data_IF_661777858388
#
_entry.id   IF_661777858388
#
_cell.length_a   1.000
_cell.length_b   1.000
_cell.length_c   1.000
_cell.angle_alpha   90.00
_cell.angle_beta   90.00
_cell.angle_gamma   90.00
#
_symmetry.space_group_name_H-M   'P 1'
#
loop_
_entity.id
_entity.type
_entity.pdbx_description
1 polymer ?
#
# COMPACT_ATOMS: atom_id res chain seq x y z
N UNK A 1 -75.28 -49.06 -131.99
CA UNK A 1 -73.58 -49.02 -130.83
C UNK A 1 -73.12 -50.28 -130.44
N UNK A 2 -71.82 -50.29 -130.92
CA UNK A 2 -71.03 -52.05 -130.42
C UNK A 2 -70.20 -51.89 -129.72
N UNK A 3 -70.49 -52.55 -128.82
CA UNK A 3 -68.86 -53.10 -127.74
C UNK A 3 -68.12 -54.06 -128.70
N UNK A 4 -66.62 -53.26 -128.36
CA UNK A 4 -65.72 -53.94 -128.87
C UNK A 4 -64.70 -54.27 -127.78
N UNK A 5 -64.42 -55.53 -127.90
CA UNK A 5 -63.57 -56.42 -126.61
C UNK A 5 -62.93 -56.83 -127.72
N UNK A 6 -61.61 -56.81 -127.31
CA UNK A 6 -60.01 -57.60 -128.02
C UNK A 6 -59.93 -58.61 -127.56
N UNK A 7 -59.98 -60.01 -127.89
CA UNK A 7 -59.41 -61.16 -127.53
C UNK A 7 -58.17 -61.42 -127.89
N UNK A 8 -56.92 -61.56 -127.29
CA UNK A 8 -56.07 -61.86 -127.25
C UNK A 8 -55.29 -63.57 -127.08
N UNK A 9 -54.70 -64.56 -127.67
CA UNK A 9 -54.81 -65.63 -127.02
C UNK A 9 -53.65 -65.92 -125.82
N UNK A 10 -53.95 -65.87 -124.80
CA UNK A 10 -53.18 -66.10 -123.25
C UNK A 10 -53.49 -65.08 -122.26
N UNK A 11 -54.41 -63.99 -122.93
CA UNK A 11 -54.95 -62.39 -121.92
C UNK A 11 -56.49 -62.72 -122.10
N UNK A 12 -56.92 -61.90 -120.59
CA UNK A 12 -58.10 -62.63 -120.81
C UNK A 12 -58.62 -60.94 -121.48
N UNK A 13 -59.98 -60.86 -122.14
CA UNK A 13 -60.32 -60.47 -123.16
C UNK A 13 -61.03 -59.38 -122.33
N UNK A 14 -60.03 -57.58 -123.06
CA UNK A 14 -60.26 -56.75 -122.45
C UNK A 14 -60.93 -55.92 -123.53
N UNK A 15 -61.84 -55.00 -122.58
CA UNK A 15 -63.17 -53.99 -123.50
C UNK A 15 -62.07 -52.82 -123.59
N UNK A 16 -61.87 -52.78 -125.32
CA UNK A 16 -61.67 -51.52 -126.08
C UNK A 16 -62.87 -50.13 -126.06
N UNK A 17 -63.56 -50.58 -125.75
CA UNK A 17 -64.60 -49.30 -125.64
C UNK A 17 -65.93 -49.43 -126.37
N UNK A 18 -66.76 -48.08 -126.91
CA UNK A 18 -67.73 -48.56 -127.55
C UNK A 18 -67.99 -47.81 -128.83
N UNK A 19 -67.75 -48.52 -129.78
CA UNK A 19 -67.82 -48.21 -131.35
C UNK A 19 -69.13 -47.56 -131.85
N UNK A 20 -69.19 -46.74 -132.40
CA UNK A 20 -70.68 -46.28 -133.18
C UNK A 20 -70.56 -46.32 -134.57
N UNK A 21 -70.99 -47.36 -135.08
CA UNK A 21 -70.75 -47.76 -136.49
C UNK A 21 -72.29 -47.26 -137.20
N UNK A 22 -72.54 -46.22 -138.19
CA UNK A 22 -73.99 -46.06 -139.30
C UNK A 22 -73.49 -46.92 -140.58
N UNK A 23 -74.95 -46.75 -141.25
CA UNK A 23 -74.60 -47.23 -142.30
C UNK A 23 -73.91 -46.80 -143.70
N UNK A 24 -73.36 -45.78 -143.22
CA UNK A 24 -72.77 -44.89 -144.29
C UNK A 24 -71.24 -44.66 -143.62
N UNK A 25 -70.73 -45.69 -143.05
CA UNK A 25 -69.58 -45.85 -141.61
C UNK A 25 -68.74 -46.36 -143.43
N UNK A 26 -67.19 -45.58 -143.41
CA UNK A 26 -66.50 -45.75 -144.14
C UNK A 26 -65.99 -47.20 -143.70
N UNK A 27 -65.09 -48.15 -144.70
CA UNK A 27 -64.74 -49.17 -144.64
C UNK A 27 -63.40 -48.85 -143.64
N UNK A 28 -63.14 -49.64 -142.41
CA UNK A 28 -62.10 -49.08 -141.86
C UNK A 28 -61.84 -48.06 -140.44
N UNK A 29 -63.11 -47.97 -140.23
CA UNK A 29 -63.78 -47.10 -138.75
C UNK A 29 -63.40 -47.92 -137.35
N UNK A 30 -63.53 -49.42 -137.55
CA UNK A 30 -62.96 -50.03 -136.08
C UNK A 30 -61.56 -49.82 -136.43
N UNK A 31 -60.61 -49.98 -137.41
CA UNK A 31 -59.03 -49.36 -136.91
C UNK A 31 -58.69 -48.27 -137.30
N UNK A 32 -59.25 -47.34 -137.10
CA UNK A 32 -59.55 -45.89 -137.08
C UNK A 32 -59.19 -45.48 -135.47
N UNK A 33 -60.52 -46.09 -134.60
CA UNK A 33 -60.80 -46.19 -133.75
C UNK A 33 -59.57 -47.10 -132.76
N UNK A 34 -59.09 -48.01 -133.20
CA UNK A 34 -58.49 -48.97 -132.05
C UNK A 34 -56.78 -48.14 -132.55
N UNK A 35 -56.48 -47.47 -133.88
CA UNK A 35 -55.16 -46.98 -134.03
C UNK A 35 -55.12 -45.50 -133.62
N UNK A 36 -55.91 -44.81 -132.83
CA UNK A 36 -56.37 -43.49 -131.94
C UNK A 36 -55.83 -43.90 -131.19
N UNK A 37 -54.67 -43.13 -130.93
CA UNK A 37 -53.52 -42.94 -130.13
C UNK A 37 -54.51 -42.30 -128.77
N UNK A 38 -54.33 -42.63 -127.25
CA UNK A 38 -55.31 -42.09 -126.34
C UNK A 38 -54.24 -41.15 -125.61
N UNK A 39 -54.82 -40.09 -124.89
CA UNK A 39 -54.14 -39.32 -124.41
C UNK A 39 -52.84 -40.04 -123.18
N UNK A 40 -52.96 -40.79 -123.05
CA UNK A 40 -51.38 -41.47 -122.23
C UNK A 40 -50.20 -41.32 -123.09
N UNK A 41 -50.39 -41.47 -124.64
CA UNK A 41 -49.36 -41.28 -125.25
C UNK A 41 -48.91 -39.50 -125.43
N UNK A 42 -49.17 -38.83 -125.41
CA UNK A 42 -49.26 -37.42 -125.50
C UNK A 42 -48.28 -36.70 -124.25
N UNK A 43 -47.91 -37.39 -123.44
CA UNK A 43 -46.29 -37.02 -122.51
C UNK A 43 -45.38 -37.63 -122.93
N UNK A 44 -44.62 -37.12 -123.50
CA UNK A 44 -43.20 -37.61 -123.88
C UNK A 44 -42.20 -38.23 -122.39
N UNK A 45 -42.16 -39.47 -122.05
CA UNK A 45 -41.25 -39.73 -120.79
C UNK A 45 -40.64 -38.47 -120.60
N UNK A 46 -39.49 -38.25 -121.26
CA UNK A 46 -38.89 -37.27 -121.33
C UNK A 46 -39.42 -36.17 -120.26
N UNK A 47 -40.33 -35.35 -120.34
CA UNK A 47 -40.69 -34.46 -119.41
C UNK A 47 -41.07 -35.00 -118.36
N UNK A 48 -42.12 -36.21 -118.16
CA UNK A 48 -42.51 -36.40 -116.31
C UNK A 48 -40.68 -37.24 -115.57
N UNK A 49 -39.74 -37.22 -116.44
CA UNK A 49 -38.55 -37.24 -115.86
C UNK A 49 -38.23 -36.22 -115.53
N UNK A 50 -38.29 -35.06 -116.51
CA UNK A 50 -37.66 -33.77 -116.05
C UNK A 50 -38.89 -32.97 -115.12
N UNK A 51 -39.94 -33.13 -114.89
CA UNK A 51 -40.91 -32.77 -113.68
C UNK A 51 -40.05 -33.54 -112.47
N UNK A 52 -40.04 -34.56 -112.64
CA UNK A 52 -38.97 -35.41 -111.20
C UNK A 52 -37.94 -34.95 -111.05
N UNK A 53 -37.32 -34.65 -111.35
CA UNK A 53 -35.82 -34.17 -111.23
C UNK A 53 -35.68 -32.51 -110.94
N UNK A 54 -36.93 -31.97 -111.28
CA UNK A 54 -37.14 -30.43 -110.77
C UNK A 54 -37.56 -30.72 -109.38
N UNK A 55 -38.54 -31.71 -108.71
CA UNK A 55 -39.01 -32.01 -107.98
C UNK A 55 -37.71 -32.63 -106.76
N UNK A 56 -37.04 -33.72 -106.93
CA UNK A 56 -35.80 -34.18 -106.18
C UNK A 56 -34.73 -32.86 -106.58
N UNK A 57 -34.75 -31.92 -106.99
CA UNK A 57 -33.69 -30.36 -107.23
C UNK A 57 -34.23 -29.68 -105.88
N UNK A 58 -35.68 -29.59 -106.04
CA UNK A 58 -36.23 -28.69 -104.78
C UNK A 58 -35.97 -29.51 -103.66
N UNK A 59 -36.34 -30.71 -103.25
CA UNK A 59 -36.60 -31.50 -102.51
C UNK A 59 -34.80 -31.37 -101.90
N UNK A 60 -33.67 -31.68 -102.58
CA UNK A 60 -32.30 -31.30 -102.40
C UNK A 60 -31.76 -30.16 -102.15
N UNK A 61 -32.93 -29.02 -102.68
CA UNK A 61 -31.90 -27.44 -101.96
C UNK A 61 -32.72 -27.14 -101.00
N UNK A 62 -33.61 -28.20 -100.49
CA UNK A 62 -34.31 -27.85 -99.06
C UNK A 62 -34.04 -28.12 -98.02
N UNK A 63 -32.88 -29.51 -98.19
CA UNK A 63 -32.61 -30.42 -97.45
C UNK A 63 -31.08 -29.70 -97.08
N UNK A 64 -30.29 -29.07 -98.06
CA UNK A 64 -29.29 -27.91 -98.04
C UNK A 64 -29.41 -26.93 -97.42
N UNK A 65 -30.53 -26.58 -97.73
CA UNK A 65 -31.38 -24.97 -96.88
C UNK A 65 -30.96 -25.27 -95.29
N UNK A 66 -32.05 -26.72 -94.73
CA UNK A 66 -32.03 -26.91 -93.69
C UNK A 66 -30.73 -27.45 -92.99
N UNK A 67 -29.56 -28.12 -93.55
CA UNK A 67 -28.20 -28.34 -93.17
C UNK A 67 -27.57 -27.26 -92.93
N UNK A 68 -27.57 -26.14 -94.22
CA UNK A 68 -27.06 -25.14 -93.60
C UNK A 68 -27.47 -24.41 -92.59
N UNK A 69 -29.00 -24.40 -92.07
CA UNK A 69 -29.40 -23.54 -90.90
C UNK A 69 -29.23 -24.59 -89.96
N UNK A 70 -29.09 -25.78 -89.68
CA UNK A 70 -28.16 -26.96 -88.63
C UNK A 70 -26.94 -26.21 -88.27
N UNK A 71 -25.99 -26.06 -89.82
CA UNK A 71 -24.67 -26.10 -89.25
C UNK A 71 -24.47 -24.59 -88.85
N UNK A 72 -25.34 -23.76 -88.91
CA UNK A 72 -25.33 -22.01 -88.56
C UNK A 72 -25.94 -22.08 -86.64
N UNK A 73 -26.64 -23.20 -86.69
CA UNK A 73 -27.04 -23.36 -85.09
C UNK A 73 -26.24 -23.86 -84.15
N UNK A 74 -24.99 -24.54 -84.61
CA UNK A 74 -24.02 -25.63 -84.24
C UNK A 74 -22.94 -24.52 -84.04
N UNK A 75 -22.61 -23.68 -84.88
CA UNK A 75 -21.60 -22.45 -84.63
C UNK A 75 -21.81 -21.82 -83.69
N UNK A 76 -23.11 -21.41 -83.83
CA UNK A 76 -23.73 -20.86 -82.61
C UNK A 76 -23.44 -21.48 -81.03
N UNK A 77 -23.78 -22.43 -80.68
CA UNK A 77 -23.86 -23.47 -79.65
C UNK A 77 -22.44 -23.55 -79.62
N UNK A 78 -21.57 -23.44 -80.28
CA UNK A 78 -20.09 -23.90 -79.82
C UNK A 78 -19.47 -22.43 -79.61
N UNK A 79 -19.76 -21.44 -80.33
CA UNK A 79 -19.38 -20.31 -79.61
C UNK A 79 -20.11 -19.75 -77.91
N UNK A 80 -21.37 -20.95 -77.99
CA UNK A 80 -21.95 -20.19 -76.57
C UNK A 80 -20.64 -20.81 -75.60
N UNK A 81 -20.89 -22.57 -75.63
CA UNK A 81 -20.11 -23.42 -75.29
C UNK A 81 -18.12 -22.58 -75.32
N UNK A 82 -17.81 -21.80 -75.78
CA UNK A 82 -16.17 -22.01 -75.64
C UNK A 82 -16.51 -20.08 -74.26
N UNK A 83 -17.31 -19.60 -74.85
CA UNK A 83 -17.42 -18.34 -74.03
C UNK A 83 -17.85 -19.34 -72.65
N UNK A 84 -18.70 -20.00 -71.94
CA UNK A 84 -19.16 -20.70 -70.76
C UNK A 84 -17.57 -21.26 -70.30
N UNK A 85 -16.84 -22.17 -70.76
CA UNK A 85 -15.61 -22.58 -70.64
C UNK A 85 -14.78 -21.09 -70.15
N UNK A 86 -14.66 -20.21 -70.84
CA UNK A 86 -14.19 -18.72 -70.37
C UNK A 86 -14.55 -18.33 -68.99
N UNK A 87 -15.65 -18.55 -69.05
CA UNK A 87 -16.44 -18.18 -67.75
C UNK A 87 -15.88 -18.71 -66.53
N UNK A 88 -16.30 -20.04 -67.04
CA UNK A 88 -15.70 -21.31 -65.49
C UNK A 88 -14.73 -21.18 -65.11
N UNK A 89 -13.39 -20.76 -66.19
CA UNK A 89 -12.01 -20.41 -66.24
C UNK A 89 -11.59 -19.29 -65.06
N UNK A 90 -12.47 -18.33 -65.47
CA UNK A 90 -12.39 -16.84 -64.53
C UNK A 90 -12.94 -17.05 -63.26
N UNK A 91 -14.20 -17.83 -63.16
CA UNK A 91 -14.67 -18.25 -61.65
C UNK A 91 -13.83 -19.29 -61.01
N UNK A 92 -13.12 -20.27 -61.77
CA UNK A 92 -12.07 -21.08 -61.07
C UNK A 92 -10.64 -20.16 -60.53
N UNK A 93 -10.22 -18.81 -61.00
CA UNK A 93 -8.86 -18.12 -60.72
C UNK A 93 -9.45 -17.16 -59.61
N UNK A 94 -10.67 -17.00 -59.99
CA UNK A 94 -11.39 -16.13 -58.49
C UNK A 94 -11.47 -17.03 -57.64
N UNK A 95 -11.97 -18.19 -57.42
CA UNK A 95 -12.03 -19.18 -56.22
C UNK A 95 -10.53 -19.62 -55.62
N UNK A 96 -9.82 -19.66 -56.46
CA UNK A 96 -8.44 -20.01 -55.88
C UNK A 96 -7.80 -18.64 -55.28
N UNK A 97 -8.09 -17.99 -55.67
CA UNK A 97 -7.70 -16.12 -55.18
C UNK A 97 -8.59 -15.91 -53.69
N UNK A 98 -9.66 -16.27 -53.42
CA UNK A 98 -10.80 -16.46 -52.40
C UNK A 98 -9.89 -17.19 -51.52
N UNK A 99 -9.48 -18.46 -51.64
CA UNK A 99 -9.28 -19.81 -51.04
C UNK A 99 -7.46 -19.09 -50.36
N UNK A 100 -6.73 -18.77 -51.30
CA UNK A 100 -5.56 -18.03 -51.32
C UNK A 100 -5.76 -16.81 -49.88
N UNK A 101 -6.65 -15.99 -50.25
CA UNK A 101 -6.83 -14.66 -49.31
C UNK A 101 -7.39 -15.05 -48.23
N UNK A 102 -8.29 -16.58 -47.94
CA UNK A 102 -8.55 -17.17 -47.04
C UNK A 102 -7.68 -17.68 -45.65
N UNK A 103 -6.70 -18.30 -46.38
CA UNK A 103 -5.43 -18.60 -45.95
C UNK A 103 -4.48 -18.15 -45.40
N UNK A 104 -4.35 -16.80 -45.97
CA UNK A 104 -3.91 -15.93 -45.24
C UNK A 104 -4.06 -14.98 -43.85
N UNK A 105 -5.62 -14.78 -44.21
CA UNK A 105 -6.45 -14.42 -42.77
C UNK A 105 -6.49 -15.23 -41.79
N UNK A 106 -6.55 -16.59 -41.75
CA UNK A 106 -6.32 -17.86 -41.15
C UNK A 106 -5.30 -17.71 -39.92
N UNK A 107 -4.09 -17.99 -41.11
CA UNK A 107 -2.46 -17.89 -40.48
C UNK A 107 -2.47 -16.54 -39.75
N UNK A 108 -3.05 -15.14 -40.32
CA UNK A 108 -2.92 -13.95 -39.63
C UNK A 108 -3.61 -14.22 -38.05
N UNK A 109 -5.15 -14.58 -38.08
CA UNK A 109 -5.85 -15.20 -36.69
C UNK A 109 -5.04 -16.08 -35.95
N UNK A 110 -4.32 -16.96 -36.39
CA UNK A 110 -3.73 -17.80 -35.59
C UNK A 110 -2.32 -17.08 -35.02
N UNK A 111 -1.91 -16.20 -35.24
CA UNK A 111 -0.79 -15.22 -34.80
C UNK A 111 -1.43 -14.25 -33.94
N UNK A 112 -2.44 -13.89 -34.30
CA UNK A 112 -3.11 -12.94 -33.26
C UNK A 112 -3.63 -13.58 -32.23
N UNK A 113 -3.86 -14.85 -32.31
CA UNK A 113 -4.54 -15.77 -30.97
C UNK A 113 -3.19 -16.09 -30.48
N UNK A 114 -2.05 -16.20 -30.68
CA UNK A 114 -0.72 -16.58 -30.26
C UNK A 114 -0.21 -15.87 -29.03
N UNK A 115 -0.18 -14.35 -29.85
CA UNK A 115 0.04 -12.94 -29.08
C UNK A 115 -0.93 -12.71 -28.11
N UNK A 116 -2.45 -12.94 -28.27
CA UNK A 116 -2.99 -13.18 -27.45
C UNK A 116 -2.94 -13.99 -26.25
N UNK A 117 -2.11 -15.43 -26.44
CA UNK A 117 -2.26 -16.31 -25.22
C UNK A 117 -0.60 -15.33 -24.18
N UNK A 118 -0.06 -15.16 -25.10
CA UNK A 118 1.34 -14.27 -24.40
C UNK A 118 1.20 -13.20 -23.66
N UNK A 119 0.19 -12.58 -24.07
CA UNK A 119 -0.22 -10.71 -23.08
C UNK A 119 -0.66 -11.46 -22.14
N UNK A 120 -1.91 -13.07 -22.58
CA UNK A 120 -2.40 -13.15 -21.14
C UNK A 120 -1.88 -13.47 -19.85
N UNK A 121 -0.74 -14.45 -19.99
CA UNK A 121 0.42 -14.79 -19.71
C UNK A 121 1.00 -13.81 -18.75
N UNK A 122 1.21 -13.07 -19.23
CA UNK A 122 1.85 -11.46 -18.68
C UNK A 122 1.17 -11.04 -17.96
N UNK A 123 0.14 -10.85 -18.37
CA UNK A 123 -0.83 -10.27 -17.24
C UNK A 123 -0.87 -11.19 -16.00
N UNK A 124 -1.00 -12.31 -16.20
CA UNK A 124 -1.52 -13.16 -14.84
C UNK A 124 -0.21 -13.16 -14.19
N UNK A 125 0.96 -13.28 -14.63
CA UNK A 125 2.14 -13.05 -14.19
C UNK A 125 2.18 -11.90 -13.20
N UNK A 126 2.45 -10.28 -14.12
CA UNK A 126 1.53 -9.17 -13.45
C UNK A 126 1.56 -9.30 -12.18
N UNK A 127 -0.20 -9.68 -12.49
CA UNK A 127 -1.37 -9.85 -11.21
C UNK A 127 -0.64 -10.97 -10.26
N UNK A 128 -0.10 -11.41 -10.33
CA UNK A 128 0.87 -12.14 -9.13
C UNK A 128 1.65 -11.36 -8.34
N UNK A 129 2.86 -10.98 -9.26
CA UNK A 129 3.51 -9.80 -8.27
C UNK A 129 2.80 -9.00 -7.77
N UNK A 130 1.61 -8.01 -8.59
CA UNK A 130 1.37 -7.18 -7.67
C UNK A 130 0.45 -7.33 -5.92
N UNK A 131 0.37 -8.84 -6.68
CA UNK A 131 -0.71 -9.73 -5.28
C UNK A 131 0.79 -9.77 -3.60
N UNK A 132 1.57 -10.33 -4.17
CA UNK A 132 2.77 -10.63 -3.68
C UNK A 132 2.90 -9.13 -2.84
N UNK A 133 3.40 -8.19 -3.84
CA UNK A 133 3.65 -6.63 -3.28
C UNK A 133 2.75 -5.86 -2.43
N UNK A 134 1.54 -6.31 -2.88
CA UNK A 134 0.59 -5.84 -1.68
C UNK A 134 0.44 -6.63 -0.27
N UNK A 135 1.04 -7.64 -0.18
CA UNK A 135 1.52 -8.62 1.15
C UNK A 135 2.31 -8.28 1.58
N UNK A 136 3.28 -7.85 0.91
CA UNK A 136 4.37 -7.03 1.83
C UNK A 136 4.30 -5.62 2.26
N UNK A 137 3.42 -4.95 1.17
CA UNK A 137 3.12 -3.52 2.09
C UNK A 137 1.99 -3.90 3.69
N UNK A 138 1.51 -4.93 3.18
CA UNK A 138 0.57 -5.22 4.82
C UNK A 138 1.02 -5.49 5.63
N UNK A 139 2.34 -6.12 5.25
CA UNK A 139 2.86 -6.35 6.80
C UNK A 139 4.45 -5.38 7.00
N UNK A 140 4.43 -5.07 6.45
CA UNK A 140 5.43 -3.33 6.60
C UNK A 140 4.75 -2.12 7.50
N UNK A 141 3.07 -2.07 6.75
CA UNK A 141 1.94 -1.42 7.59
C UNK A 141 1.78 -2.11 9.19
N UNK A 142 1.84 -3.30 9.22
CA UNK A 142 1.92 -3.83 10.32
C UNK A 142 2.42 -3.90 11.59
N UNK A 143 3.93 -3.70 11.16
CA UNK A 143 5.20 -3.67 11.50
C UNK A 143 5.41 -2.30 11.93
N UNK A 144 5.21 -0.63 11.18
CA UNK A 144 4.85 0.20 11.16
C UNK A 144 3.87 0.93 12.22
N UNK A 145 2.99 0.10 12.44
CA UNK A 145 2.02 -0.18 13.69
C UNK A 145 2.18 -0.21 14.82
N UNK A 146 3.10 -1.65 15.02
CA UNK A 146 3.94 -1.83 16.67
C UNK A 146 4.93 -0.95 16.91
N UNK A 147 6.18 -0.70 15.90
CA UNK A 147 6.65 0.26 16.36
C UNK A 147 5.92 1.75 17.21
N UNK A 148 4.85 2.43 16.24
CA UNK A 148 4.59 3.35 16.56
C UNK A 148 3.20 3.06 18.07
N UNK A 149 3.44 1.64 18.33
CA UNK A 149 2.70 1.92 19.81
C UNK A 149 3.79 1.30 21.14
N UNK A 150 5.17 1.27 20.63
CA UNK A 150 6.58 1.15 21.16
C UNK A 150 6.85 2.61 21.36
N UNK A 151 6.68 3.58 20.32
CA UNK A 151 7.20 4.93 20.92
C UNK A 151 6.29 5.61 21.64
N UNK A 152 5.19 5.44 21.20
CA UNK A 152 4.05 6.16 22.31
C UNK A 152 4.01 5.16 24.08
N UNK A 153 4.34 3.90 24.48
CA UNK A 153 4.90 3.79 25.49
C UNK A 153 6.55 4.01 26.08
N UNK A 154 6.95 4.38 25.25
CA UNK A 154 8.66 4.93 25.53
C UNK A 154 8.30 6.35 26.06
N UNK A 155 7.77 6.98 24.96
CA UNK A 155 7.28 8.56 25.47
C UNK A 155 6.51 8.65 27.01
N UNK A 156 5.74 7.81 27.08
CA UNK A 156 4.56 7.53 28.62
C UNK A 156 6.33 7.51 29.82
N UNK A 157 6.56 6.27 29.65
CA UNK A 157 7.53 5.96 30.24
C UNK A 157 8.90 7.61 30.46
N UNK A 158 9.26 7.67 29.82
CA UNK A 158 9.66 9.34 29.94
C UNK A 158 9.15 10.50 30.33
N UNK A 159 7.87 10.32 30.07
CA UNK A 159 6.85 11.85 31.34
C UNK A 159 6.99 11.35 32.85
N UNK A 160 7.01 9.71 32.91
CA UNK A 160 6.78 9.10 34.35
C UNK A 160 8.48 9.78 34.56
N UNK A 161 9.33 9.49 33.99
CA UNK A 161 10.58 9.73 35.10
C UNK A 161 10.81 11.20 35.43
N UNK A 162 10.44 11.83 34.08
CA UNK A 162 11.06 13.14 34.42
C UNK A 162 10.00 14.13 35.65
N UNK A 163 8.84 13.37 36.09
CA UNK A 163 7.85 13.69 36.80
C UNK A 163 8.38 13.30 38.16
N UNK A 164 8.94 11.90 38.36
CA UNK A 164 9.53 11.48 39.01
C UNK A 164 11.12 12.14 39.41
N UNK A 165 11.90 12.82 38.83
CA UNK A 165 12.99 13.40 38.51
C UNK A 165 12.47 15.24 39.17
N UNK A 166 11.41 15.32 39.26
CA UNK A 166 11.38 16.76 39.98
C UNK A 166 10.96 16.59 40.69
N UNK A 167 10.07 15.67 41.24
CA UNK A 167 9.85 15.16 42.95
C UNK A 167 10.71 15.23 43.52
N UNK A 168 11.86 14.53 43.03
CA UNK A 168 13.18 13.88 44.00
C UNK A 168 13.95 15.59 43.75
N UNK A 169 13.67 16.52 43.02
CA UNK A 169 14.51 17.63 42.88
C UNK A 169 13.88 18.55 44.15
N UNK A 170 12.21 18.54 43.83
CA UNK A 170 11.86 19.01 45.41
C UNK A 170 12.44 19.00 46.44
N UNK A 171 12.14 17.37 46.49
CA UNK A 171 12.35 16.85 48.16
C UNK A 171 14.06 17.33 48.31
N UNK A 172 15.02 17.18 47.24
CA UNK A 172 16.07 17.64 47.19
C UNK A 172 16.31 19.21 48.17
N UNK A 173 15.39 20.30 47.07
CA UNK A 173 15.74 21.61 47.78
C UNK A 173 14.65 22.09 49.11
N UNK A 174 13.98 20.63 49.51
CA UNK A 174 13.44 20.68 51.08
C UNK A 174 14.41 20.71 51.93
N UNK A 175 15.25 19.46 51.64
CA UNK A 175 16.44 19.23 52.58
C UNK A 175 17.21 20.02 52.70
N UNK A 176 17.66 20.42 51.56
CA UNK A 176 18.53 21.87 51.44
C UNK A 176 18.43 23.10 52.24
N UNK A 177 17.05 23.23 52.84
CA UNK A 177 16.28 24.23 53.28
C UNK A 177 16.31 24.08 54.70
N UNK A 178 15.77 22.99 55.39
CA UNK A 178 16.26 22.13 56.79
C UNK A 178 17.45 22.35 57.10
N UNK A 179 18.47 22.16 56.22
CA UNK A 179 19.95 21.73 56.25
C UNK A 179 20.39 23.45 56.82
N UNK A 180 20.08 24.16 56.09
CA UNK A 180 20.20 25.54 56.25
C UNK A 180 19.53 26.21 57.44
N UNK A 181 18.13 25.89 57.86
CA UNK A 181 17.50 26.38 58.88
C UNK A 181 18.58 25.77 60.34
N UNK A 182 18.96 24.35 60.16
CA UNK A 182 19.87 23.89 61.34
C UNK A 182 21.06 24.45 61.19
N UNK A 183 21.64 24.79 60.30
CA UNK A 183 22.61 25.64 60.34
C UNK A 183 22.55 26.77 61.25
N UNK A 184 21.73 27.56 60.76
CA UNK A 184 21.66 28.70 61.11
C UNK A 184 21.42 28.93 62.70
N UNK A 185 20.16 27.78 63.21
CA UNK A 185 20.46 27.65 64.36
C UNK A 185 21.71 27.37 64.97
N UNK A 186 22.50 26.30 65.00
CA UNK A 186 23.57 26.21 65.20
C UNK A 186 24.31 27.58 65.56
N UNK A 187 24.66 28.49 64.57
CA UNK A 187 25.15 29.75 64.66
C UNK A 187 24.56 30.29 65.78
N UNK A 188 23.67 30.49 66.16
CA UNK A 188 22.71 31.39 67.14
C UNK A 188 23.23 30.58 68.60
N UNK A 189 23.08 29.34 68.71
CA UNK A 189 23.39 28.62 69.80
C UNK A 189 25.28 28.78 70.24
N UNK A 190 26.13 28.53 69.30
CA UNK A 190 27.28 28.56 69.21
C UNK A 190 27.75 29.93 69.64
N UNK A 191 26.91 31.55 69.37
CA UNK A 191 26.86 33.17 69.56
C UNK A 191 26.16 32.90 71.99
N UNK A 192 25.80 32.23 71.63
CA UNK A 192 24.90 32.18 73.39
C UNK A 192 25.86 31.39 73.94
N UNK A 193 26.52 30.58 73.34
CA UNK A 193 27.64 29.78 74.52
C UNK A 193 28.84 30.38 74.73
N UNK A 194 29.38 31.55 73.52
CA UNK A 194 30.42 32.90 73.70
C UNK A 194 29.69 33.51 74.56
N UNK A 195 28.83 34.05 74.73
CA UNK A 195 28.29 34.92 75.55
C UNK A 195 27.97 34.64 77.45
N UNK A 196 27.75 32.90 77.35
CA UNK A 196 27.89 32.66 78.51
C UNK A 196 29.34 32.18 79.13
N UNK A 197 29.94 31.87 78.36
CA UNK A 197 31.55 31.85 78.75
C UNK A 197 32.07 33.16 78.97
N UNK A 198 31.95 34.56 77.98
CA UNK A 198 32.50 35.83 78.65
C UNK A 198 31.81 36.01 79.87
N UNK A 199 30.53 35.88 80.36
CA UNK A 199 30.06 35.66 81.56
C UNK A 199 30.66 35.25 82.71
N UNK A 200 30.51 33.85 82.51
CA UNK A 200 31.35 32.70 83.31
C UNK A 200 33.04 33.47 83.94
N UNK A 201 33.76 34.49 82.39
CA UNK A 201 35.17 34.99 82.74
C UNK A 201 34.50 36.01 83.88
N UNK A 202 33.90 37.15 83.53
CA UNK A 202 33.74 38.19 84.26
C UNK A 202 33.42 37.76 85.55
N UNK A 203 32.51 36.64 86.06
CA UNK A 203 32.55 35.79 87.45
C UNK A 203 33.67 34.94 88.36
N UNK A 204 34.54 34.62 87.41
CA UNK A 204 35.47 34.23 87.94
C UNK A 204 36.50 35.36 88.14
N UNK A 205 36.83 36.55 87.41
CA UNK A 205 37.70 37.73 87.76
C UNK A 205 37.16 38.47 88.85
N UNK A 206 35.90 38.26 89.28
CA UNK A 206 35.05 38.95 90.60
C UNK A 206 35.30 38.33 91.93
N UNK A 207 35.51 36.65 91.41
CA UNK A 207 36.02 35.52 92.52
C UNK A 207 37.14 36.00 92.76
N UNK A 208 38.55 36.26 92.11
CA UNK A 208 39.61 36.94 92.35
C UNK A 208 39.81 37.69 93.41
N UNK A 209 38.75 38.85 92.88
CA UNK A 209 38.54 40.02 93.48
C UNK A 209 38.20 40.23 95.34
N UNK A 210 37.14 39.15 95.46
CA UNK A 210 36.24 38.63 96.10
C UNK A 210 37.64 38.05 97.21
N UNK A 211 38.26 37.31 96.97
CA UNK A 211 39.39 36.44 97.48
C UNK A 211 40.46 37.50 98.34
N UNK A 212 41.03 38.43 97.30
CA UNK A 212 41.80 39.16 97.92
C UNK A 212 41.73 40.26 98.47
N UNK A 213 40.05 40.78 98.80
CA UNK A 213 39.83 41.14 99.75
C UNK A 213 39.75 40.78 100.92
N UNK A 214 39.40 39.27 101.03
CA UNK A 214 39.02 38.83 102.14
C UNK A 214 40.37 38.30 103.15
N UNK A 215 41.10 38.13 101.77
CA UNK A 215 42.57 37.96 102.14
C UNK A 215 43.46 39.45 103.08
N UNK A 216 42.65 40.55 102.47
CA UNK A 216 43.13 42.45 102.89
C UNK A 216 42.21 41.87 104.36
N UNK A 217 40.95 41.61 104.76
CA UNK A 217 40.17 41.88 105.51
C UNK A 217 41.32 40.68 106.82
N UNK A 218 41.41 39.57 106.24
CA UNK A 218 41.87 38.43 107.32
C UNK A 218 43.19 39.14 108.32
N UNK A 219 43.90 39.91 107.21
CA UNK A 219 45.52 40.53 107.59
C UNK A 219 45.14 41.58 108.14
N UNK A 220 44.32 42.46 108.50
CA UNK A 220 43.70 43.35 108.80
C UNK A 220 42.95 43.14 110.55
N UNK A 221 42.50 42.07 110.50
CA UNK A 221 42.12 40.68 111.72
C UNK A 221 43.12 40.87 112.63
N UNK A 222 44.08 40.43 112.02
CA UNK A 222 45.74 40.09 112.54
C UNK A 222 46.11 40.80 112.85
N UNK A 223 46.20 42.32 112.46
CA UNK A 223 46.62 43.48 113.12
C UNK A 223 45.91 43.55 114.64
N UNK A 224 45.24 43.97 113.95
CA UNK A 224 43.71 43.96 115.14
C UNK A 224 43.98 43.71 116.33
N UNK A 225 44.62 42.29 116.35
CA UNK A 225 44.53 41.21 117.47
C UNK A 225 45.60 41.04 117.64
N UNK A 226 47.04 41.21 117.19
CA UNK A 226 48.18 41.77 117.64
C UNK A 226 48.70 43.02 118.53
N UNK A 227 47.67 44.16 118.03
CA UNK A 227 47.44 45.17 118.91
C UNK A 227 47.28 45.28 120.06
N UNK A 228 45.66 44.26 120.31
CA UNK A 228 44.52 43.70 121.35
C UNK A 228 45.59 43.44 122.65
N UNK A 229 46.28 42.13 122.01
CA UNK A 229 47.47 41.70 122.59
C UNK A 229 48.71 42.88 123.39
N UNK A 230 49.33 43.68 122.78
CA UNK A 230 50.07 44.69 123.21
C UNK A 230 49.11 45.09 124.11
N UNK A 231 47.99 45.70 124.26
CA UNK A 231 47.39 46.76 124.72
C UNK A 231 46.71 45.96 126.13
N UNK A 232 46.56 44.65 125.99
CA UNK A 232 46.40 43.50 126.94
C UNK A 232 47.70 43.72 127.68
N UNK A 233 49.02 43.51 127.06
CA UNK A 233 50.16 43.65 127.66
C UNK A 233 50.51 44.69 128.93
N UNK A 234 50.54 46.07 127.50
CA UNK A 234 50.57 46.80 128.60
C UNK A 234 49.59 47.23 129.82
N UNK A 235 48.71 46.78 129.80
CA UNK A 235 47.86 47.05 131.14
C UNK A 235 47.94 45.98 132.04
N UNK A 236 48.42 44.67 131.80
CA UNK A 236 48.93 43.65 132.33
C UNK A 236 50.40 44.38 132.76
N UNK A 237 51.03 45.28 132.70
CA UNK A 237 52.10 46.26 132.93
C UNK A 237 52.07 47.11 134.02
N UNK A 238 50.48 48.01 133.60
CA UNK A 238 50.48 49.10 134.85
C UNK A 238 49.63 48.55 136.04
N UNK A 239 49.14 47.12 135.89
CA UNK A 239 48.39 46.66 137.10
C UNK A 239 49.59 45.95 137.85
N UNK A 240 50.77 45.31 137.50
CA UNK A 240 51.86 44.69 137.92
C UNK A 240 52.48 46.16 138.82
N UNK A 241 52.77 47.32 138.24
CA UNK A 241 53.35 48.80 138.51
C UNK A 241 52.85 49.40 139.73
N UNK A 242 50.99 49.12 139.58
CA UNK A 242 50.54 49.82 140.46
C UNK A 242 50.30 48.78 141.77
N UNK A 243 50.51 47.30 141.59
CA UNK A 243 51.12 46.27 142.96
C UNK A 243 52.51 46.50 143.68
N UNK A 244 53.35 46.73 142.61
CA UNK A 244 54.55 47.63 143.34
C UNK A 244 54.64 48.64 144.39
N UNK A 245 53.49 49.67 143.80
CA UNK A 245 53.34 50.91 143.92
C UNK A 245 52.16 50.69 145.33
N UNK A 246 51.10 49.94 145.51
CA UNK A 246 50.37 49.64 146.94
C UNK A 246 51.65 48.78 147.62
N UNK A 247 52.17 47.82 147.50
CA UNK A 247 53.44 47.52 148.39
C UNK A 247 54.03 48.24 148.77
N UNK A 248 54.73 48.93 147.68
CA UNK A 248 55.84 50.49 148.40
C UNK A 248 54.98 51.40 149.28
N UNK A 249 53.80 51.92 149.16
CA UNK A 249 52.46 52.07 150.23
C UNK A 249 52.78 51.44 151.45
N UNK A 250 52.34 50.37 151.44
CA UNK A 250 52.14 49.65 152.67
C UNK A 250 53.41 49.04 153.40
N UNK A 251 54.56 49.26 152.47
CA UNK A 251 55.85 49.33 153.50
C UNK A 251 56.01 50.98 153.99
N UNK A 252 55.75 51.83 153.55
CA UNK A 252 55.84 53.19 154.16
C UNK A 252 55.04 53.07 155.08
N UNK A 253 54.06 52.49 154.84
CA UNK A 253 52.83 52.36 156.08
C UNK A 253 53.21 51.44 157.07
N UNK A 254 54.06 50.47 156.82
CA UNK A 254 55.19 49.82 158.33
C UNK A 254 55.78 50.48 158.70
N UNK A 255 56.61 51.72 157.94
CA UNK A 255 57.65 52.16 158.59
C UNK A 255 57.00 53.03 159.45
N UNK A 256 55.84 53.59 158.88
CA UNK A 256 55.38 54.69 159.45
C UNK A 256 55.18 54.59 160.81
N UNK A 257 54.25 53.16 161.05
CA UNK A 257 53.94 52.38 162.43
C UNK A 257 54.99 52.12 163.38
N UNK A 258 56.22 51.73 162.83
CA UNK A 258 57.37 51.62 163.05
C UNK A 258 58.12 52.71 164.31
N UNK A 259 57.86 53.95 163.28
CA UNK A 259 58.28 55.02 163.83
C UNK A 259 57.58 55.89 164.22
N UNK A 260 55.96 55.59 164.81
CA UNK A 260 54.96 55.73 166.00
C UNK A 260 55.27 55.09 166.67
N UNK A 261 55.82 53.87 167.01
CA UNK A 261 55.70 52.75 167.91
C UNK A 261 57.10 53.29 168.67
N UNK A 262 58.03 53.69 167.99
CA UNK A 262 59.37 54.81 168.49
C UNK A 262 59.29 55.55 169.05
N UNK A 263 58.70 56.70 168.67
CA UNK A 263 57.99 57.60 169.26
C UNK A 263 57.00 57.14 170.19
N UNK A 264 56.55 56.50 170.89
CA UNK A 264 55.47 56.08 171.96
C UNK A 264 56.90 55.17 172.66
N UNK A 265 57.89 54.86 172.33
CA UNK A 265 58.46 54.27 173.53
C UNK A 265 59.15 55.24 173.76
N UNK A 266 59.44 56.44 173.61
CA UNK A 266 60.59 57.60 174.01
C UNK A 266 60.07 58.65 174.53
N UNK A 267 58.48 58.72 175.16
CA UNK A 267 57.88 59.53 175.93
C UNK A 267 57.41 59.05 176.91
#
# INVERSE_FOLDING_TARGET
QYSVTLLVEGFPPSHAGTITVYEGSRPGTLNDFLGAMTEEDVMPEALRRFEVMVEEAARNAEAASQSAAAAKKSETAAASSKNAAKNSETNAANSAQAAAASQTASANSATAAKKSETNAKNSETAAKTSETNAKSSQTAAKASETNAKASETAAKNSQTAAAESESAAAGSATSAAGAATAAANSQKAAKTSETNAKSSQTAAKTSETNAKASETAAKNSQVAAAQSESAAAGSASAAAASATASANSQKAAKTSETNAKTSETAA
#
